data_IF_984022971392
#
_entry.id   IF_984022971392
#
_cell.length_a   1.000
_cell.length_b   1.000
_cell.length_c   1.000
_cell.angle_alpha   90.00
_cell.angle_beta   90.00
_cell.angle_gamma   90.00
#
_symmetry.space_group_name_H-M   'P 1'
#
loop_
_entity.id
_entity.type
_entity.pdbx_description
1 polymer ?
#
# COMPACT_ATOMS: atom_id res chain seq x y z
N UNK A 1 15.70 12.13 45.56
CA UNK A 1 14.27 12.66 44.53
C UNK A 1 14.56 12.03 43.11
N UNK A 2 13.51 11.14 43.30
CA UNK A 2 13.07 10.51 42.54
C UNK A 2 12.46 11.12 40.98
N UNK A 3 12.94 10.89 39.88
CA UNK A 3 11.80 11.36 38.30
C UNK A 3 12.94 10.34 37.33
N UNK A 4 12.31 9.03 37.35
CA UNK A 4 12.44 8.44 36.16
C UNK A 4 11.03 8.32 35.52
N UNK A 5 11.54 9.20 34.43
CA UNK A 5 10.30 9.40 33.34
C UNK A 5 10.54 8.07 32.73
N UNK A 6 9.44 7.24 32.97
CA UNK A 6 9.43 6.16 31.88
C UNK A 6 8.69 6.50 30.34
N UNK A 7 9.03 7.12 29.60
CA UNK A 7 8.68 7.64 28.58
C UNK A 7 7.77 6.14 27.93
N UNK A 8 6.72 6.06 27.91
CA UNK A 8 6.05 4.16 27.63
C UNK A 8 6.31 4.45 26.25
N UNK A 9 7.24 3.30 26.03
CA UNK A 9 7.09 2.71 24.98
C UNK A 9 5.67 2.49 24.35
N UNK A 10 4.86 3.29 23.40
CA UNK A 10 3.45 3.15 22.88
C UNK A 10 4.02 1.79 21.74
N UNK A 11 3.68 0.73 22.68
CA UNK A 11 4.27 -0.36 21.95
C UNK A 11 2.95 -0.35 20.96
N UNK A 12 3.83 0.03 19.30
CA UNK A 12 2.71 -0.05 18.16
C UNK A 12 2.17 -1.23 18.07
N UNK A 13 0.85 -1.08 17.66
CA UNK A 13 0.07 -2.86 18.09
C UNK A 13 0.81 -3.65 16.71
N UNK A 14 1.08 -4.81 16.86
CA UNK A 14 1.69 -5.37 15.94
C UNK A 14 0.36 -5.17 15.00
N UNK A 15 0.60 -5.61 13.78
CA UNK A 15 -0.68 -5.46 12.67
C UNK A 15 -0.89 -6.91 12.95
N UNK A 16 -2.39 -7.25 13.08
CA UNK A 16 -3.32 -8.76 13.14
C UNK A 16 -2.39 -9.41 12.09
N UNK A 17 -2.00 -10.19 12.12
CA UNK A 17 -1.54 -11.49 11.11
C UNK A 17 -2.27 -12.20 10.15
N UNK A 18 -3.63 -12.00 10.52
CA UNK A 18 -4.87 -12.45 9.76
C UNK A 18 -5.54 -10.87 9.13
N UNK A 19 -4.62 -9.85 8.14
CA UNK A 19 -5.52 -9.06 7.56
C UNK A 19 -5.56 -9.63 5.78
N UNK A 20 -6.94 -9.40 5.30
CA UNK A 20 -7.34 -9.54 4.26
C UNK A 20 -7.50 -8.43 3.79
N UNK A 21 -6.17 -8.48 2.86
CA UNK A 21 -6.34 -6.80 1.86
C UNK A 21 -6.72 -7.43 0.78
N UNK A 22 -7.48 -5.97 -0.44
CA UNK A 22 -8.02 -6.35 -1.22
C UNK A 22 -7.87 -5.08 -2.06
N UNK A 23 -8.22 -4.90 -3.07
CA UNK A 23 -8.14 -4.02 -4.32
C UNK A 23 -9.19 -3.92 -5.15
N UNK A 24 -9.17 -2.51 -5.83
CA UNK A 24 -9.74 -2.46 -6.49
C UNK A 24 -9.31 -0.94 -7.06
N UNK A 25 -9.53 -1.21 -9.08
CA UNK A 25 -9.14 -0.63 -10.01
C UNK A 25 -10.19 0.11 -10.42
N UNK A 26 -10.85 1.54 -10.51
CA UNK A 26 -11.61 1.79 -11.70
C UNK A 26 -10.85 2.47 -12.50
N UNK A 27 -10.68 2.04 -13.57
CA UNK A 27 -10.00 2.64 -15.19
C UNK A 27 -10.78 3.62 -15.37
N UNK A 28 -12.04 3.38 -15.84
CA UNK A 28 -12.79 4.33 -16.32
C UNK A 28 -12.47 5.86 -15.30
N UNK A 29 -12.42 5.87 -14.11
CA UNK A 29 -12.33 7.31 -13.23
C UNK A 29 -10.79 7.34 -12.48
N UNK A 30 -9.92 6.57 -13.45
CA UNK A 30 -8.43 6.55 -12.77
C UNK A 30 -8.44 6.37 -10.97
N UNK A 31 -9.35 6.02 -10.73
CA UNK A 31 -9.25 5.64 -9.07
C UNK A 31 -9.00 4.23 -8.72
N UNK A 32 -7.76 3.89 -7.81
CA UNK A 32 -7.59 2.80 -6.70
C UNK A 32 -8.45 2.84 -5.49
N UNK A 33 -8.95 2.02 -5.11
CA UNK A 33 -9.20 1.70 -3.73
C UNK A 33 -8.74 0.37 -2.89
N UNK A 34 -8.20 0.58 -2.06
CA UNK A 34 -7.65 -0.36 -1.12
C UNK A 34 -8.49 -0.51 -0.03
N UNK A 35 -8.62 -2.16 0.00
CA UNK A 35 -9.03 -2.36 1.82
C UNK A 35 -8.45 -3.63 2.76
N UNK A 36 -8.89 -2.99 3.69
CA UNK A 36 -8.24 -4.36 4.77
C UNK A 36 -9.32 -5.00 5.85
N UNK A 37 -9.48 -6.11 5.51
CA UNK A 37 -10.93 -6.29 6.39
C UNK A 37 -12.06 -5.73 5.94
N UNK A 38 -12.53 -6.09 4.61
CA UNK A 38 -13.57 -5.19 3.56
C UNK A 38 -13.51 -3.82 4.04
N UNK A 39 -12.64 -3.19 4.94
CA UNK A 39 -12.99 -1.71 5.31
C UNK A 39 -11.80 -1.27 4.23
N UNK A 40 -12.60 0.15 3.92
CA UNK A 40 -11.41 1.25 2.54
C UNK A 40 -10.85 1.84 3.44
N UNK A 41 -9.65 1.48 3.22
CA UNK A 41 -8.37 2.65 4.35
C UNK A 41 -8.24 3.46 2.91
N UNK A 42 -8.22 3.04 1.84
CA UNK A 42 -7.31 4.01 0.93
C UNK A 42 -7.97 4.38 -0.16
N UNK A 43 -8.66 5.58 -0.65
CA UNK A 43 -9.68 5.64 -1.70
C UNK A 43 -8.93 6.93 -2.83
N UNK A 44 -8.53 7.03 -3.78
CA UNK A 44 -7.27 8.59 -4.64
C UNK A 44 -7.55 8.23 -5.76
N UNK A 45 -7.00 9.05 -6.67
CA UNK A 45 -6.29 8.82 -7.96
C UNK A 45 -5.26 7.95 -7.98
N UNK A 46 -5.33 6.76 -8.96
CA UNK A 46 -4.44 5.73 -9.76
C UNK A 46 -3.17 6.87 -10.17
N UNK A 47 -2.11 6.99 -9.02
CA UNK A 47 -0.81 7.27 -10.01
C UNK A 47 -0.20 6.45 -9.82
N UNK A 48 0.56 5.79 -11.36
CA UNK A 48 1.95 5.11 -11.45
C UNK A 48 3.02 5.64 -11.47
N UNK A 49 3.77 4.97 -10.38
CA UNK A 49 5.42 5.42 -10.48
C UNK A 49 5.66 4.66 -12.25
N UNK A 50 6.96 5.28 -12.88
CA UNK A 50 7.01 5.26 -13.62
C UNK A 50 7.87 3.55 -13.64
N UNK A 51 7.82 2.46 -14.80
CA UNK A 51 8.34 0.94 -14.88
C UNK A 51 9.26 0.64 -14.09
N UNK A 52 8.99 -0.48 -13.20
CA UNK A 52 9.82 -0.90 -12.26
C UNK A 52 11.01 -1.20 -12.77
N UNK A 53 11.74 -0.72 -13.52
CA UNK A 53 13.17 -1.20 -14.06
C UNK A 53 13.80 -2.36 -13.41
N UNK A 54 13.83 -3.74 -13.97
CA UNK A 54 14.74 -4.75 -13.32
C UNK A 54 16.18 -4.51 -12.94
N UNK A 55 16.96 -3.69 -13.39
CA UNK A 55 17.72 -3.34 -12.32
C UNK A 55 17.72 -1.83 -12.28
N UNK A 56 17.39 -1.70 -10.94
CA UNK A 56 18.04 -0.93 -10.52
C UNK A 56 17.95 0.65 -10.76
N UNK A 57 17.29 1.30 -11.75
CA UNK A 57 17.57 2.93 -12.53
C UNK A 57 15.99 3.28 -12.88
N UNK A 58 15.61 3.84 -12.04
CA UNK A 58 13.86 4.41 -12.39
C UNK A 58 13.73 5.50 -10.87
N UNK A 59 15.04 6.39 -11.76
CA UNK A 59 14.69 7.82 -11.07
C UNK A 59 13.49 8.85 -11.87
N UNK A 60 12.68 8.37 -11.10
CA UNK A 60 11.44 9.87 -11.01
C UNK A 60 10.73 9.96 -9.75
N UNK A 61 11.75 11.41 -9.28
CA UNK A 61 10.85 12.46 -8.15
C UNK A 61 10.13 13.28 -9.06
N UNK A 62 9.01 13.35 -8.34
CA UNK A 62 8.82 14.22 -7.61
C UNK A 62 7.24 14.72 -6.54
N UNK A 63 6.92 13.67 -5.91
CA UNK A 63 5.47 13.70 -4.85
C UNK A 63 4.10 13.42 -5.69
N UNK A 64 2.98 13.30 -4.56
CA UNK A 64 3.50 12.47 -3.45
C UNK A 64 2.84 10.98 -3.38
N UNK A 65 3.76 10.41 -3.36
CA UNK A 65 3.46 8.87 -2.88
C UNK A 65 4.02 8.36 -1.69
N UNK A 66 3.47 7.28 -1.20
CA UNK A 66 2.38 7.02 -1.21
C UNK A 66 1.53 7.52 -1.17
N UNK A 67 0.02 6.64 -1.46
CA UNK A 67 -1.28 7.03 -0.74
C UNK A 67 -1.21 6.52 0.23
N UNK A 68 -1.92 7.28 1.00
CA UNK A 68 -1.90 7.06 2.48
C UNK A 68 -3.27 7.36 3.06
N UNK A 69 -3.60 5.90 3.93
CA UNK A 69 -4.69 6.08 4.87
C UNK A 69 -4.46 5.56 5.95
N UNK A 70 -5.76 5.55 6.78
CA UNK A 70 -4.90 5.13 8.33
C UNK A 70 -6.23 3.63 8.52
N UNK A 71 -5.95 2.57 9.44
CA UNK A 71 -6.60 1.48 9.67
C UNK A 71 -6.41 1.51 11.28
N UNK A 72 -7.42 1.63 11.71
CA UNK A 72 -7.10 1.26 13.74
C UNK A 72 -6.13 2.02 14.05
N UNK A 73 -5.75 3.58 13.93
CA UNK A 73 -4.95 4.19 14.22
C UNK A 73 -3.61 3.89 13.78
N UNK A 74 -3.22 3.33 12.58
CA UNK A 74 -2.21 2.56 12.22
C UNK A 74 -2.11 3.46 10.62
N UNK A 75 -1.42 3.92 9.71
CA UNK A 75 -0.83 4.50 8.95
C UNK A 75 -0.68 3.24 8.15
N UNK A 76 -1.85 3.79 6.70
CA UNK A 76 -1.56 2.80 5.62
C UNK A 76 -0.67 3.36 4.45
N UNK A 77 -0.26 2.74 3.65
CA UNK A 77 0.74 3.41 2.50
C UNK A 77 0.57 2.93 1.70
N UNK A 78 0.04 3.06 0.64
CA UNK A 78 0.11 2.31 -0.99
C UNK A 78 0.88 3.27 -2.25
N UNK A 79 1.66 2.27 -2.84
CA UNK A 79 2.85 2.32 -3.55
C UNK A 79 2.07 1.82 -4.71
N UNK A 80 1.92 2.27 -5.88
CA UNK A 80 1.93 1.84 -7.39
C UNK A 80 2.86 2.06 -8.39
N UNK A 81 3.23 1.05 -8.97
CA UNK A 81 4.49 1.44 -10.16
C UNK A 81 3.36 0.03 -11.23
N UNK A 82 4.04 0.74 -12.73
CA UNK A 82 3.79 -0.01 -13.74
C UNK A 82 5.17 -1.42 -14.03
N UNK A 83 4.26 -2.47 -14.24
CA UNK A 83 5.01 -3.69 -14.35
C UNK A 83 6.01 -3.12 -15.98
N UNK A 84 7.04 -3.85 -16.16
CA UNK A 84 7.90 -3.59 -17.30
C UNK A 84 7.42 -4.67 -18.75
N UNK A 85 6.51 -5.77 -18.19
CA UNK A 85 6.62 -6.67 -19.16
C UNK A 85 4.54 -6.86 -19.78
N UNK A 86 3.81 -6.94 -18.71
CA UNK A 86 2.65 -6.85 -18.74
C UNK A 86 2.03 -5.27 -18.81
N UNK A 87 2.61 -4.38 -18.44
CA UNK A 87 1.99 -3.10 -18.19
C UNK A 87 0.62 -3.27 -17.48
N UNK A 88 0.58 -4.65 -15.99
CA UNK A 88 -0.18 -4.37 -15.30
C UNK A 88 0.32 -3.20 -14.33
N UNK A 89 -0.95 -2.46 -13.39
CA UNK A 89 -0.56 -2.14 -12.50
C UNK A 89 -0.48 -3.32 -11.58
N UNK A 90 0.62 -2.51 -10.34
CA UNK A 90 1.24 -3.46 -9.43
C UNK A 90 1.47 -2.82 -8.01
N UNK A 91 0.51 -2.69 -7.08
CA UNK A 91 0.66 -1.96 -6.15
C UNK A 91 0.85 -2.86 -4.60
N UNK A 92 1.64 -2.11 -3.96
CA UNK A 92 2.42 -2.50 -2.31
C UNK A 92 1.72 -2.12 -1.55
N UNK A 93 1.00 -2.47 -0.63
CA UNK A 93 0.32 -2.13 0.68
C UNK A 93 1.21 -2.34 2.07
N UNK A 94 1.52 -1.04 2.46
CA UNK A 94 2.18 -0.73 3.52
C UNK A 94 1.46 -0.46 5.15
N UNK A 95 1.52 -1.32 6.14
CA UNK A 95 0.96 -0.51 7.36
C UNK A 95 1.81 -0.77 8.16
N UNK A 96 1.99 0.65 8.86
CA UNK A 96 3.03 1.03 10.18
C UNK A 96 4.45 0.50 9.39
N UNK A 97 4.85 1.14 7.86
CA UNK A 97 5.87 0.68 7.67
C UNK A 97 6.40 -1.02 7.17
N UNK A 98 5.49 -1.73 7.58
CA UNK A 98 5.67 -2.99 6.85
C UNK A 98 4.61 -3.45 5.88
N UNK A 99 5.19 -3.99 4.99
CA UNK A 99 4.70 -4.97 3.52
C UNK A 99 3.43 -5.45 4.24
N UNK A 100 2.09 -5.73 3.79
CA UNK A 100 0.93 -6.75 4.35
C UNK A 100 0.73 -7.42 3.47
N UNK A 101 0.74 -6.67 1.91
CA UNK A 101 0.03 -7.27 1.04
C UNK A 101 0.90 -6.46 -0.78
N UNK A 102 0.39 -7.44 -1.76
CA UNK A 102 0.85 -7.16 -2.86
C UNK A 102 -0.10 -7.32 -3.63
N UNK A 103 -0.61 -6.10 -4.83
CA UNK A 103 -1.73 -6.71 -5.47
C UNK A 103 -1.33 -5.92 -6.98
N UNK A 104 -1.77 -7.13 -7.87
CA UNK A 104 -1.62 -6.94 -8.99
C UNK A 104 -3.04 -7.02 -9.67
N UNK A 105 -2.85 -5.81 -10.29
CA UNK A 105 -4.42 -5.48 -10.79
C UNK A 105 -4.21 -6.10 -12.13
N UNK A 106 -5.36 -7.06 -12.75
CA UNK A 106 -5.66 -7.18 -14.13
C UNK A 106 -6.43 -5.72 -14.92
N UNK A 107 -6.17 -6.11 -16.35
CA UNK A 107 -7.40 -4.88 -17.30
C UNK A 107 -8.38 -4.93 -17.15
N UNK A 108 -9.21 -5.87 -16.17
CA UNK A 108 -10.25 -5.68 -15.90
C UNK A 108 -10.44 -4.18 -14.55
N UNK A 109 -9.43 -4.30 -13.66
CA UNK A 109 -9.40 -3.97 -12.30
C UNK A 109 -9.57 -4.59 -11.07
N UNK A 110 -9.48 -5.59 -11.00
CA UNK A 110 -9.57 -6.48 -9.99
C UNK A 110 -8.40 -6.64 -9.76
N UNK A 111 -8.11 -6.76 -8.48
CA UNK A 111 -6.91 -7.56 -7.37
C UNK A 111 -6.37 -8.77 -7.83
N UNK A 112 -6.06 -9.42 -7.99
CA UNK A 112 -5.00 -10.39 -7.51
C UNK A 112 -4.76 -10.41 -6.04
N UNK A 113 -4.73 -10.83 -5.19
CA UNK A 113 -3.98 -10.79 -3.89
C UNK A 113 -2.74 -12.12 -4.07
N UNK A 114 -1.96 -11.45 -4.32
CA UNK A 114 -1.09 -12.49 -4.04
C UNK A 114 -0.45 -12.10 -2.56
N UNK A 115 -0.85 -12.60 -1.60
CA UNK A 115 -0.52 -12.76 -0.04
C UNK A 115 0.71 -13.43 -0.29
N UNK A 116 1.94 -12.87 0.37
CA UNK A 116 3.19 -12.88 0.62
C UNK A 116 2.79 -14.27 1.65
N UNK A 117 4.13 -15.31 1.69
CA UNK A 117 3.74 -16.31 2.60
C UNK A 117 4.56 -16.08 4.03
#
# INVERSE_FOLDING_TARGET
MLLATLAGCASQPAPPTDLAVGGRLNLGRGQIQVTINDEVVIQGPLRLRGPMAPFGFGRSSSNPFPLRGEYRGQQVEVECWKQPIVGDPLCHVELAGRRIATLIFDPEGRAGTASED
#
